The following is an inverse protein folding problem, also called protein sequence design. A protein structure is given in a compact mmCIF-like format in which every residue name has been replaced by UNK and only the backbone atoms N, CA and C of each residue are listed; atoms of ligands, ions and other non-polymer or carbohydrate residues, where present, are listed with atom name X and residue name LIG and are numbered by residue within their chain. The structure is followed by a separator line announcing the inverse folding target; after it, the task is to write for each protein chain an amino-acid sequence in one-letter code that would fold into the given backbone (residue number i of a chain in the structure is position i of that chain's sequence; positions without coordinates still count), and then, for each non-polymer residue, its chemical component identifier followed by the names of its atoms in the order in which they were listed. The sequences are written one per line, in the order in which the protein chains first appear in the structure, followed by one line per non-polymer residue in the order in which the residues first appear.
data_IF_165963647773
#
_entry.id   IF_165963647773
#
_cell.length_a   1.000
_cell.length_b   1.000
_cell.length_c   1.000
_cell.angle_alpha   90.00
_cell.angle_beta   90.00
_cell.angle_gamma   90.00
#
_symmetry.space_group_name_H-M   'P 1'
#
loop_
_entity.id
_entity.type
_entity.pdbx_description
1 polymer ?
#
# COMPACT_ATOMS: atom_id res chain seq x y z
N UNK A 1 -42.92 27.60 18.39
CA UNK A 1 -41.44 27.19 19.77
C UNK A 1 -41.40 25.66 19.04
N UNK A 2 -40.45 25.25 17.89
CA UNK A 2 -40.15 23.88 17.55
C UNK A 2 -38.96 23.45 18.39
N UNK A 3 -38.62 22.39 19.22
CA UNK A 3 -37.88 21.58 19.40
C UNK A 3 -36.35 20.99 18.62
N UNK A 4 -35.41 21.57 17.81
CA UNK A 4 -34.46 20.76 17.00
C UNK A 4 -34.15 19.61 17.84
N UNK A 5 -34.13 18.11 17.67
CA UNK A 5 -33.84 16.90 18.41
C UNK A 5 -32.40 16.72 18.14
N UNK A 6 -31.39 16.41 18.45
CA UNK A 6 -29.92 16.80 18.85
C UNK A 6 -29.81 15.22 18.27
N UNK A 7 -29.24 14.23 16.84
CA UNK A 7 -29.20 12.88 16.65
C UNK A 7 -27.66 13.14 16.46
N UNK A 8 -27.40 12.32 18.03
CA UNK A 8 -26.02 11.87 18.52
C UNK A 8 -25.85 10.78 17.03
N UNK A 9 -25.33 10.36 16.51
CA UNK A 9 -24.53 9.21 15.75
C UNK A 9 -23.94 8.30 16.91
N UNK A 10 -24.49 7.75 17.20
CA UNK A 10 -23.65 6.52 18.22
C UNK A 10 -23.17 5.39 17.24
N UNK A 11 -21.83 5.65 17.43
CA UNK A 11 -20.63 4.33 16.70
C UNK A 11 -21.13 2.82 17.12
N UNK A 12 -21.45 2.05 16.06
CA UNK A 12 -22.10 0.41 16.53
C UNK A 12 -20.64 -0.26 17.68
N UNK A 13 -21.31 -0.80 18.18
CA UNK A 13 -20.31 -1.43 18.83
C UNK A 13 -18.91 -2.83 18.37
N UNK A 14 -19.49 -3.05 17.15
CA UNK A 14 -19.02 -3.62 15.89
C UNK A 14 -17.61 -2.91 15.42
N UNK A 15 -18.13 -1.89 14.84
CA UNK A 15 -17.67 -0.64 14.18
C UNK A 15 -16.10 -0.44 15.66
N UNK A 16 -16.40 -0.03 16.54
CA UNK A 16 -15.23 -0.02 17.93
C UNK A 16 -14.86 -1.49 17.98
N UNK A 17 -14.99 -2.48 18.37
CA UNK A 17 -14.20 -3.67 18.47
C UNK A 17 -13.05 -4.12 16.96
N UNK A 18 -14.11 -3.29 15.71
CA UNK A 18 -12.82 -3.92 14.47
C UNK A 18 -12.04 -2.55 14.38
N UNK A 19 -12.05 -1.77 14.95
CA UNK A 19 -11.00 -0.60 15.27
C UNK A 19 -10.24 -0.56 15.89
N UNK A 20 -10.20 -1.33 17.45
CA UNK A 20 -9.78 -2.00 18.33
C UNK A 20 -9.00 -2.87 18.19
N UNK A 21 -9.50 -4.11 17.35
CA UNK A 21 -8.75 -5.21 16.40
C UNK A 21 -7.80 -4.66 15.96
N UNK A 22 -8.32 -3.88 15.00
CA UNK A 22 -6.94 -3.38 14.18
C UNK A 22 -5.78 -2.31 14.76
N UNK A 23 -6.54 -1.54 15.68
CA UNK A 23 -5.04 -1.06 16.49
C UNK A 23 -4.50 -2.34 17.10
N UNK A 24 -4.43 -3.39 17.74
CA UNK A 24 -4.14 -4.48 18.78
C UNK A 24 -3.57 -4.71 17.74
N UNK A 25 -3.82 -5.39 15.99
CA UNK A 25 -2.83 -6.03 14.81
C UNK A 25 -1.99 -5.17 14.87
N UNK A 26 -1.92 -3.76 14.28
CA UNK A 26 -1.46 -2.90 14.14
C UNK A 26 -0.01 -2.70 15.37
N UNK A 27 -0.89 -2.97 16.63
CA UNK A 27 0.78 -2.84 17.59
C UNK A 27 1.37 -4.26 17.58
N UNK A 28 0.42 -4.89 17.60
CA UNK A 28 1.36 -6.69 17.35
C UNK A 28 2.13 -6.84 16.12
N UNK A 29 1.57 -5.71 14.85
CA UNK A 29 2.71 -5.93 13.81
C UNK A 29 4.13 -5.03 14.02
N UNK A 30 3.40 -4.41 14.49
CA UNK A 30 4.76 -3.14 14.90
C UNK A 30 5.74 -3.90 16.12
N UNK A 31 5.29 -4.62 17.05
CA UNK A 31 5.93 -5.02 18.11
C UNK A 31 6.71 -6.27 17.72
N UNK A 32 6.11 -7.42 16.59
CA UNK A 32 6.83 -8.36 15.27
C UNK A 32 7.77 -7.74 15.25
N UNK A 33 7.74 -6.44 14.35
CA UNK A 33 8.75 -5.85 14.10
C UNK A 33 9.91 -5.47 14.62
N UNK A 34 9.33 -4.53 15.94
CA UNK A 34 10.75 -4.00 16.84
C UNK A 34 11.14 -5.47 17.29
N UNK A 35 10.58 -6.72 18.13
CA UNK A 35 10.99 -7.62 18.88
C UNK A 35 12.37 -8.58 17.95
N UNK A 36 12.69 -8.00 16.01
CA UNK A 36 13.38 -8.39 15.81
C UNK A 36 14.58 -7.34 15.98
N UNK A 37 14.56 -5.99 16.62
CA UNK A 37 15.64 -5.48 16.53
C UNK A 37 16.22 -4.85 17.56
N UNK A 38 15.90 -6.18 18.25
CA UNK A 38 16.92 -5.80 19.59
C UNK A 38 18.23 -6.63 19.75
N UNK A 39 19.25 -6.55 19.04
CA UNK A 39 20.61 -6.71 19.48
C UNK A 39 21.31 -6.43 18.03
N UNK A 40 21.64 -4.94 17.64
CA UNK A 40 22.81 -4.55 16.98
C UNK A 40 22.43 -2.84 16.56
N UNK A 41 22.74 -2.47 18.14
CA UNK A 41 23.36 -0.79 17.65
C UNK A 41 24.60 -0.98 17.57
N UNK A 42 25.40 -1.80 16.51
CA UNK A 42 26.86 -1.26 15.76
C UNK A 42 26.17 -0.70 14.92
N UNK A 43 26.35 0.39 14.43
CA UNK A 43 27.34 0.91 13.25
C UNK A 43 26.67 1.09 11.70
N UNK A 44 25.49 0.18 11.57
CA UNK A 44 24.71 0.23 10.49
C UNK A 44 23.33 0.47 10.62
N UNK A 45 22.56 1.64 9.65
CA UNK A 45 21.45 1.88 10.05
C UNK A 45 20.76 0.62 8.83
N UNK A 46 19.28 0.83 8.96
CA UNK A 46 18.49 -0.08 8.30
C UNK A 46 18.58 0.17 6.85
N UNK A 47 18.25 -1.49 5.58
CA UNK A 47 18.97 -1.45 4.66
C UNK A 47 17.54 -0.89 3.96
N UNK A 48 17.40 -0.84 2.69
CA UNK A 48 16.43 -0.89 2.04
C UNK A 48 14.51 -0.86 2.17
N UNK A 49 14.44 0.19 2.38
CA UNK A 49 12.54 -0.47 2.43
C UNK A 49 11.90 -0.26 0.67
N UNK A 50 11.40 -1.52 0.47
CA UNK A 50 10.78 -1.98 -0.78
C UNK A 50 9.29 -1.80 -0.56
N UNK A 51 8.60 -1.35 -1.27
CA UNK A 51 7.17 -0.98 -1.25
C UNK A 51 6.42 -1.03 -2.27
N UNK A 52 5.55 -2.28 -2.24
CA UNK A 52 4.26 -2.64 -3.29
C UNK A 52 3.24 -2.28 -3.07
N UNK A 53 2.03 -1.91 -4.13
CA UNK A 53 0.78 -1.50 -3.16
C UNK A 53 0.17 -0.86 -4.37
N UNK A 54 -1.06 -0.68 -3.61
CA UNK A 54 -1.89 0.11 -4.41
C UNK A 54 -1.55 1.61 -3.70
N UNK A 55 -2.78 2.80 -3.68
CA UNK A 55 -2.80 4.64 -3.69
C UNK A 55 -2.93 4.14 -2.00
N UNK A 56 -3.00 3.48 -0.79
CA UNK A 56 -2.74 3.08 0.30
C UNK A 56 -0.86 3.71 0.52
N UNK A 57 -0.36 3.02 -0.53
CA UNK A 57 1.07 3.32 -0.01
C UNK A 57 1.55 3.73 -0.74
N UNK A 58 1.26 4.33 -2.49
CA UNK A 58 1.88 5.31 -3.56
C UNK A 58 3.16 6.41 -2.75
N UNK A 59 3.56 6.40 -3.20
CA UNK A 59 4.36 7.70 -2.91
C UNK A 59 4.51 8.75 -3.82
N UNK A 60 4.25 8.16 -5.20
CA UNK A 60 3.86 9.45 -6.31
C UNK A 60 4.14 8.97 -7.26
N UNK A 61 4.55 7.25 -7.82
CA UNK A 61 4.00 6.57 -9.07
C UNK A 61 2.95 7.46 -9.48
N UNK A 62 2.29 7.65 -9.75
CA UNK A 62 1.07 8.03 -10.55
C UNK A 62 1.04 9.16 -11.36
N UNK A 63 2.03 10.03 -10.45
CA UNK A 63 2.28 11.68 -10.98
C UNK A 63 3.43 11.07 -12.71
N UNK A 64 3.49 10.03 -12.70
CA UNK A 64 4.29 10.14 -14.14
C UNK A 64 3.94 9.25 -15.09
N UNK A 65 1.95 8.50 -14.79
CA UNK A 65 1.36 7.73 -15.55
C UNK A 65 0.06 8.95 -16.17
N UNK A 66 -0.07 9.17 -17.60
CA UNK A 66 -1.60 8.84 -18.04
C UNK A 66 -2.61 8.56 -17.07
N UNK A 67 -2.82 9.03 -16.00
CA UNK A 67 -4.05 7.85 -15.13
C UNK A 67 -4.75 9.40 -14.68
N UNK A 68 -6.38 8.72 -14.02
CA UNK A 68 -7.39 9.39 -13.25
C UNK A 68 -7.13 9.11 -11.87
N UNK A 69 -5.91 8.30 -11.44
CA UNK A 69 -5.66 8.27 -10.11
C UNK A 69 -4.12 8.74 -9.44
N UNK A 70 -4.74 10.29 -9.79
CA UNK A 70 -3.48 10.71 -8.48
C UNK A 70 -4.10 11.76 -7.49
N UNK A 71 -3.03 11.54 -6.94
CA UNK A 71 -3.10 12.79 -5.62
C UNK A 71 -2.06 13.87 -5.46
N UNK A 72 -1.66 14.21 -6.41
CA UNK A 72 -0.67 15.47 -6.52
C UNK A 72 -1.15 16.91 -6.50
N UNK A 73 -2.77 17.05 -5.84
CA UNK A 73 -3.48 18.03 -5.49
C UNK A 73 -3.61 18.18 -3.83
N UNK A 74 -3.58 19.44 -2.99
CA UNK A 74 -4.29 19.92 -2.26
C UNK A 74 -5.64 18.83 -1.99
N UNK A 75 -5.84 18.64 -0.57
CA UNK A 75 -5.33 18.62 0.58
C UNK A 75 -4.07 17.46 0.81
N UNK A 76 -3.57 16.83 -0.13
CA UNK A 76 -2.57 15.66 -0.13
C UNK A 76 -1.52 16.28 -0.06
N UNK A 77 -0.63 15.60 0.88
CA UNK A 77 0.91 16.14 1.22
C UNK A 77 1.02 17.46 2.06
N UNK A 78 -0.17 18.30 2.41
CA UNK A 78 -0.16 19.24 3.50
C UNK A 78 0.57 19.38 4.62
N UNK A 79 0.09 18.11 5.51
CA UNK A 79 1.19 17.45 6.86
C UNK A 79 2.60 16.95 6.60
N UNK A 80 2.51 16.88 5.08
CA UNK A 80 4.26 16.05 4.66
C UNK A 80 5.31 16.75 4.92
N UNK A 81 5.77 17.02 6.31
CA UNK A 81 7.24 17.74 6.52
C UNK A 81 8.15 17.70 5.36
N UNK A 82 8.56 16.41 5.39
CA UNK A 82 9.61 16.23 3.83
C UNK A 82 9.65 16.97 2.53
N UNK A 83 8.16 17.37 2.33
CA UNK A 83 8.06 18.05 0.98
C UNK A 83 7.42 19.06 1.94
N UNK A 84 7.66 19.96 2.48
CA UNK A 84 7.15 21.42 3.24
C UNK A 84 5.54 21.22 2.98
N UNK A 85 4.99 20.68 3.14
CA UNK A 85 3.37 20.42 2.09
C UNK A 85 2.60 20.26 1.18
N UNK A 86 4.15 20.00 0.24
CA UNK A 86 3.90 20.29 -0.90
C UNK A 86 3.30 18.65 -1.60
N UNK A 87 2.29 18.83 -2.36
CA UNK A 87 1.75 17.09 -2.72
C UNK A 87 2.46 16.04 -3.90
N UNK A 88 2.86 15.20 -3.14
CA UNK A 88 4.00 14.56 -3.40
C UNK A 88 3.30 13.21 -4.58
N UNK A 89 1.92 12.85 -4.38
CA UNK A 89 1.13 12.00 -5.14
C UNK A 89 0.71 10.91 -3.88
N UNK A 90 1.36 10.97 -2.64
CA UNK A 90 0.71 10.09 -1.55
C UNK A 90 -0.89 10.75 -1.60
N UNK A 91 -1.92 9.73 -1.24
CA UNK A 91 -3.36 9.45 -0.80
C UNK A 91 -3.32 9.78 0.45
N UNK A 92 -3.04 10.68 0.74
CA UNK A 92 -3.33 11.48 2.42
C UNK A 92 -2.54 12.45 2.60
N UNK A 93 -3.11 13.27 3.31
CA UNK A 93 -2.25 14.52 3.87
C UNK A 93 -0.75 14.63 4.22
N UNK A 94 -0.70 13.47 4.70
CA UNK A 94 1.11 13.34 5.30
C UNK A 94 2.22 11.66 5.09
N UNK A 95 2.49 11.66 5.69
CA UNK A 95 2.91 10.14 5.47
C UNK A 95 2.00 9.04 5.11
N UNK A 96 2.64 7.81 4.30
CA UNK A 96 1.38 6.69 4.17
C UNK A 96 2.14 5.54 5.16
N UNK A 97 1.35 4.60 5.51
CA UNK A 97 1.87 3.46 6.37
C UNK A 97 3.18 2.92 5.87
N UNK A 98 3.28 3.05 4.92
CA UNK A 98 5.05 2.31 4.28
C UNK A 98 5.96 3.25 4.61
N UNK A 99 5.90 4.46 4.51
CA UNK A 99 6.66 6.03 5.04
C UNK A 99 6.89 5.78 7.03
N UNK A 100 6.06 5.26 7.48
CA UNK A 100 5.78 5.42 9.35
C UNK A 100 6.23 3.84 9.46
N UNK A 101 6.71 2.70 8.77
CA UNK A 101 7.21 1.83 9.03
C UNK A 101 8.65 1.92 9.03
N UNK A 102 8.67 2.58 7.30
CA UNK A 102 10.27 2.80 7.46
C UNK A 102 10.93 3.65 8.28
N UNK A 103 10.47 4.54 9.18
CA UNK A 103 10.66 5.61 9.78
C UNK A 103 11.17 5.41 10.86
N UNK A 104 9.79 4.09 11.86
CA UNK A 104 9.98 3.89 13.15
C UNK A 104 10.87 2.34 13.13
N UNK A 105 11.01 1.81 11.92
CA UNK A 105 12.69 1.09 11.87
C UNK A 105 14.02 1.73 11.48
N UNK A 106 14.14 2.92 11.50
CA UNK A 106 15.31 3.86 11.88
C UNK A 106 15.49 4.32 10.78
N UNK A 107 15.01 4.16 9.12
CA UNK A 107 15.20 4.70 7.72
C UNK A 107 15.76 5.70 7.51
N UNK A 108 16.54 6.31 7.48
CA UNK A 108 16.90 7.85 7.33
C UNK A 108 16.57 8.67 6.16
N UNK A 109 15.92 8.18 5.15
CA UNK A 109 14.99 8.16 3.97
C UNK A 109 13.94 7.37 3.57
N UNK A 110 12.99 8.54 2.82
CA UNK A 110 11.52 7.47 2.48
C UNK A 110 11.92 6.91 1.10
N UNK A 111 11.04 5.64 1.04
CA UNK A 111 11.38 5.15 -0.42
C UNK A 111 11.03 5.77 -1.26
N UNK A 112 11.91 6.21 -2.49
CA UNK A 112 12.00 6.89 -3.46
C UNK A 112 10.50 6.28 -4.65
N UNK A 113 9.39 6.94 -5.02
CA UNK A 113 9.00 6.23 -6.19
C UNK A 113 9.56 5.86 -7.65
N UNK A 114 9.92 4.98 -7.90
CA UNK A 114 10.26 4.13 -8.64
C UNK A 114 10.35 4.71 -10.25
N UNK A 115 9.37 5.66 -10.34
CA UNK A 115 8.82 6.11 -11.74
C UNK A 115 8.96 7.75 -11.62
N UNK A 116 10.08 8.21 -10.42
CA UNK A 116 10.21 9.90 -10.64
C UNK A 116 11.78 9.52 -11.04
N UNK A 117 12.10 10.79 -11.49
CA UNK A 117 13.77 10.95 -12.37
C UNK A 117 14.85 11.09 -11.81
N UNK A 118 14.45 11.26 -10.80
CA UNK A 118 15.61 10.86 -9.29
C UNK A 118 16.08 9.48 -8.86
N UNK A 119 14.93 8.74 -8.88
CA UNK A 119 15.26 7.18 -8.62
C UNK A 119 15.95 6.00 -9.23
N UNK A 120 16.90 6.89 -9.27
CA UNK A 120 18.70 6.44 -9.48
C UNK A 120 19.80 6.31 -8.93
N UNK A 121 20.68 5.47 -8.88
CA UNK A 121 22.55 5.37 -8.28
C UNK A 121 21.88 4.90 -6.59
N UNK A 122 22.79 5.72 -5.68
CA UNK A 122 22.42 5.50 -4.30
C UNK A 122 21.10 5.73 -3.61
N UNK A 123 20.54 6.50 -4.39
CA UNK A 123 18.72 7.03 -4.09
C UNK A 123 17.91 5.85 -3.74
N UNK A 124 18.70 4.75 -4.83
CA UNK A 124 17.81 3.59 -4.27
C UNK A 124 18.34 2.65 -3.32
N UNK A 125 19.37 2.52 -2.87
CA UNK A 125 19.30 2.04 -1.36
C UNK A 125 19.27 2.23 -0.36
N UNK A 126 18.21 3.51 -0.29
CA UNK A 126 17.24 4.07 0.92
C UNK A 126 15.91 2.89 0.65
N UNK A 127 15.64 2.50 -0.38
CA UNK A 127 14.19 1.77 -0.89
C UNK A 127 13.62 2.39 -1.64
N UNK A 128 12.68 1.61 -2.18
CA UNK A 128 12.24 2.15 -3.94
C UNK A 128 10.22 1.55 -3.49
N UNK A 129 9.58 2.69 -3.93
CA UNK A 129 7.87 2.44 -4.01
C UNK A 129 7.81 2.07 -5.30
N UNK A 130 6.91 0.99 -5.29
CA UNK A 130 6.56 0.71 -6.84
C UNK A 130 4.61 0.13 -6.65
N UNK A 131 4.44 1.34 -5.73
CA UNK A 131 2.95 1.19 -5.56
C UNK A 131 2.40 2.19 -6.63
N UNK A 132 1.01 2.05 -6.96
CA UNK A 132 0.23 2.34 -7.71
C UNK A 132 -1.19 2.50 -7.56
N UNK A 133 -1.59 4.16 -7.46
CA UNK A 133 -3.22 4.26 -7.06
C UNK A 133 -3.97 3.56 -7.85
N UNK A 134 -5.04 2.78 -7.78
CA UNK A 134 -5.71 1.75 -8.33
C UNK A 134 -4.88 0.70 -9.17
N UNK A 135 -3.82 -0.06 -8.51
CA UNK A 135 -3.11 -1.06 -8.96
C UNK A 135 -4.40 -2.32 -8.11
N UNK A 136 -3.81 -3.56 -8.49
CA UNK A 136 -4.14 -5.16 -7.89
C UNK A 136 -3.62 -5.86 -8.14
N UNK A 137 -3.79 -6.77 -7.98
CA UNK A 137 -3.53 -8.39 -7.84
C UNK A 137 -3.77 -8.82 -8.85
N UNK A 138 -5.43 -8.45 -9.64
CA UNK A 138 -5.40 -9.28 -11.21
C UNK A 138 -5.31 -7.83 -12.56
N UNK A 139 -4.69 -8.16 -13.65
CA UNK A 139 -4.50 -7.33 -14.11
C UNK A 139 -6.05 -6.61 -14.91
N UNK A 140 -6.61 -7.30 -14.30
CA UNK A 140 -8.01 -6.57 -15.12
C UNK A 140 -8.27 -5.25 -13.83
N UNK A 141 -7.43 -5.09 -12.92
CA UNK A 141 -8.10 -3.95 -11.91
C UNK A 141 -8.01 -3.05 -12.33
N UNK A 142 -8.98 -1.77 -11.65
CA UNK A 142 -7.92 -0.44 -11.93
C UNK A 142 -8.47 0.20 -13.40
N UNK A 143 -8.78 -1.02 -14.69
CA UNK A 143 -8.75 0.01 -15.99
C UNK A 143 -9.34 1.20 -16.21
N UNK A 144 -10.25 1.19 -15.13
CA UNK A 144 -10.98 2.71 -15.19
C UNK A 144 -10.21 3.46 -15.13
N UNK A 145 -8.84 3.72 -14.61
CA UNK A 145 -8.27 4.83 -14.21
C UNK A 145 -7.18 4.91 -15.24
N UNK A 146 -7.31 4.61 -16.47
CA UNK A 146 -6.76 4.57 -17.63
C UNK A 146 -5.39 3.45 -17.91
N UNK A 147 -4.31 4.22 -16.93
CA UNK A 147 -3.58 3.67 -16.29
C UNK A 147 -3.45 3.43 -15.09
N UNK A 148 -2.24 2.61 -14.72
CA UNK A 148 -2.04 1.80 -13.13
C UNK A 148 -1.04 0.91 -13.28
N UNK A 149 -0.34 0.63 -12.31
CA UNK A 149 0.89 -0.63 -12.12
C UNK A 149 0.39 -1.51 -11.00
N UNK A 150 -0.03 -2.56 -11.85
CA UNK A 150 -0.42 -3.76 -11.27
C UNK A 150 0.78 -4.59 -10.71
N UNK A 151 0.37 -5.41 -10.15
CA UNK A 151 1.22 -6.12 -9.14
C UNK A 151 2.43 -6.71 -10.04
N UNK A 152 1.76 -7.39 -10.79
CA UNK A 152 3.24 -8.13 -12.61
C UNK A 152 4.05 -6.57 -12.65
N UNK A 153 4.04 -5.70 -12.98
CA UNK A 153 4.81 -4.49 -13.49
C UNK A 153 5.02 -4.26 -12.03
N UNK A 154 4.67 -4.38 -10.84
CA UNK A 154 6.14 -4.11 -9.63
C UNK A 154 7.17 -4.48 -9.64
N UNK A 155 6.63 -5.72 -9.67
CA UNK A 155 7.68 -6.89 -9.73
C UNK A 155 8.55 -6.91 -11.12
N UNK A 156 8.33 -6.41 -11.92
CA UNK A 156 8.86 -6.04 -13.10
C UNK A 156 10.15 -5.15 -12.82
N UNK A 157 9.41 -4.36 -12.11
CA UNK A 157 10.09 -2.87 -11.64
C UNK A 157 11.12 -3.36 -10.59
N UNK A 158 10.86 -4.05 -9.62
CA UNK A 158 11.65 -4.51 -8.17
C UNK A 158 12.70 -5.43 -8.85
N UNK A 159 12.30 -6.45 -9.90
CA UNK A 159 13.80 -6.96 -10.71
C UNK A 159 14.69 -5.97 -11.63
N UNK A 160 14.11 -5.01 -11.89
CA UNK A 160 14.89 -3.63 -12.29
C UNK A 160 16.33 -3.28 -11.40
N UNK A 161 15.55 -2.76 -10.02
CA UNK A 161 16.10 -2.71 -9.10
C UNK A 161 16.59 -3.21 -8.70
N UNK A 162 16.53 -4.60 -8.53
CA UNK A 162 17.39 -5.77 -8.35
C UNK A 162 18.99 -5.70 -8.81
N UNK A 163 18.34 -5.74 -9.91
CA UNK A 163 19.97 -5.36 -11.07
C UNK A 163 20.66 -4.04 -11.23
N UNK A 164 20.05 -3.10 -10.68
CA UNK A 164 20.80 -1.56 -10.28
C UNK A 164 21.20 -1.63 -8.52
N UNK A 165 21.22 -2.74 -8.10
CA UNK A 165 21.89 -3.19 -6.92
C UNK A 165 23.49 -4.17 -7.04
N UNK A 166 22.61 -4.94 -7.73
CA UNK A 166 24.03 -5.68 -8.04
C UNK A 166 25.22 -4.74 -8.85
N UNK A 167 24.95 -3.92 -9.74
CA UNK A 167 25.69 -2.98 -10.26
C UNK A 167 26.05 -1.80 -9.67
N UNK A 168 25.50 -1.59 -8.39
CA UNK A 168 25.86 -0.48 -7.34
C UNK A 168 27.06 -1.03 -6.15
N UNK A 169 26.58 -1.91 -5.70
CA UNK A 169 27.30 -2.78 -4.84
C UNK A 169 28.19 -4.24 -5.14
N UNK A 170 28.02 -4.68 -6.31
CA UNK A 170 28.02 -5.81 -6.58
C UNK A 170 27.30 -7.31 -6.29
N UNK A 171 26.88 -8.14 -7.06
CA UNK A 171 25.98 -8.73 -6.68
C UNK A 171 26.41 -10.06 -5.64
N UNK A 172 27.60 -9.74 -4.30
CA UNK A 172 26.84 -10.85 -3.60
C UNK A 172 26.78 -9.62 -2.55
N UNK A 173 27.23 -8.50 -2.31
CA UNK A 173 26.85 -7.45 -1.43
C UNK A 173 25.30 -7.27 -1.24
N UNK A 174 25.00 -6.49 -2.87
CA UNK A 174 23.62 -6.78 -3.24
C UNK A 174 22.58 -7.73 -2.44
N UNK A 175 23.35 -9.04 -2.75
CA UNK A 175 22.46 -10.22 -2.15
C UNK A 175 22.40 -9.85 -0.82
N UNK A 176 23.24 -10.13 0.34
CA UNK A 176 23.47 -9.55 1.06
C UNK A 176 22.75 -8.17 2.02
N UNK A 177 22.74 -7.59 1.15
CA UNK A 177 22.11 -6.10 1.85
C UNK A 177 21.00 -6.49 0.99
N UNK A 178 19.96 -7.31 0.40
CA UNK A 178 18.37 -7.25 -0.03
C UNK A 178 17.92 -8.07 1.10
N UNK A 179 18.55 -9.33 1.53
CA UNK A 179 18.09 -10.51 2.33
C UNK A 179 18.27 -10.17 3.69
N UNK A 180 19.51 -9.28 4.33
CA UNK A 180 19.70 -9.79 5.56
C UNK A 180 19.35 -7.99 6.19
N UNK A 181 19.56 -6.95 5.70
CA UNK A 181 18.94 -5.58 5.70
C UNK A 181 17.53 -4.68 5.48
N UNK A 182 17.09 -4.89 4.16
CA UNK A 182 15.46 -4.54 3.31
C UNK A 182 14.58 -5.11 4.03
N UNK A 183 13.67 -4.51 3.51
CA UNK A 183 12.45 -4.74 3.83
C UNK A 183 11.15 -4.78 2.99
N UNK A 184 10.39 -5.66 3.26
CA UNK A 184 9.44 -5.95 2.14
C UNK A 184 8.18 -5.94 2.52
N UNK A 185 7.43 -4.25 2.00
CA UNK A 185 5.89 -4.29 2.49
C UNK A 185 4.94 -4.25 1.06
N UNK A 186 3.55 -5.20 0.94
CA UNK A 186 3.10 -5.10 -0.06
C UNK A 186 2.13 -4.88 0.55
N UNK A 187 0.79 -3.90 0.67
CA UNK A 187 -0.37 -3.51 0.52
C UNK A 187 -1.37 -3.24 -0.81
N UNK A 188 -1.74 -4.47 -1.06
CA UNK A 188 -2.49 -4.56 -2.42
C UNK A 188 -3.79 -5.53 -2.27
N UNK A 189 -4.52 -5.87 -3.24
CA UNK A 189 -5.70 -6.14 -2.97
C UNK A 189 -7.13 -5.38 -2.97
N UNK A 190 -7.35 -4.52 -2.49
CA UNK A 190 -8.56 -3.21 -2.14
C UNK A 190 -9.18 -3.01 -3.60
N UNK A 191 -8.46 -2.99 -4.42
CA UNK A 191 -9.03 -2.12 -5.97
C UNK A 191 -9.68 -3.82 -6.38
N UNK A 192 -9.22 -5.15 -6.18
CA UNK A 192 -9.45 -6.23 -7.18
C UNK A 192 -10.94 -6.27 -6.37
N UNK A 193 -11.04 -5.99 -4.84
CA UNK A 193 -12.64 -6.45 -4.64
C UNK A 193 -13.55 -5.22 -4.34
N UNK A 194 -13.55 -4.50 -4.73
CA UNK A 194 -14.12 -2.90 -4.75
C UNK A 194 -14.43 -3.03 -6.12
N UNK A 195 -13.58 -2.95 -7.37
CA UNK A 195 -14.25 -2.96 -8.52
C UNK A 195 -14.79 -4.41 -8.68
N UNK A 196 -14.83 -5.66 -8.18
CA UNK A 196 -15.64 -6.81 -8.65
C UNK A 196 -16.83 -6.89 -7.70
N UNK A 197 -16.71 -6.57 -6.43
CA UNK A 197 -17.93 -6.43 -5.33
C UNK A 197 -18.46 -5.19 -5.19
N UNK A 198 -17.92 -4.30 -4.97
CA UNK A 198 -18.70 -2.84 -4.34
C UNK A 198 -18.78 -1.42 -5.40
N UNK A 199 -18.82 -1.74 -6.35
CA UNK A 199 -18.83 -1.11 -7.74
C UNK A 199 -19.67 -1.89 -8.79
N UNK A 200 -20.53 -2.36 -8.84
CA UNK A 200 -21.33 -3.14 -10.01
C UNK A 200 -21.77 -2.40 -11.28
N UNK A 201 -21.97 -1.02 -11.66
CA UNK A 201 -22.33 -0.84 -12.47
C UNK A 201 -21.42 -0.49 -13.89
N UNK A 202 -19.53 -0.29 -13.10
CA UNK A 202 -18.19 -0.56 -14.04
C UNK A 202 -17.93 -1.91 -14.06
N UNK A 203 -18.53 -3.53 -13.83
CA UNK A 203 -17.56 -4.30 -13.55
C UNK A 203 -18.90 -5.30 -14.51
N UNK A 204 -19.98 -4.75 -15.36
CA UNK A 204 -21.08 -5.61 -16.15
C UNK A 204 -20.64 -6.63 -16.97
N UNK A 205 -19.50 -6.26 -17.22
CA UNK A 205 -19.03 -7.72 -18.56
C UNK A 205 -18.31 -8.79 -17.86
N UNK A 206 -17.75 -8.32 -17.11
CA UNK A 206 -17.14 -9.69 -16.24
C UNK A 206 -17.14 -10.15 -14.89
N UNK A 207 -18.34 -10.02 -14.68
CA UNK A 207 -19.51 -10.37 -13.50
C UNK A 207 -19.94 -11.53 -13.07
N UNK A 208 -20.32 -12.08 -14.50
CA UNK A 208 -21.00 -13.73 -14.20
C UNK A 208 -20.33 -14.61 -14.39
N UNK A 209 -19.50 -14.94 -13.70
CA UNK A 209 -18.83 -16.81 -13.79
C UNK A 209 -18.50 -17.51 -12.77
N UNK A 210 -17.94 -16.08 -11.57
CA UNK A 210 -17.15 -17.36 -10.41
C UNK A 210 -18.25 -17.06 -9.16
N UNK A 211 -17.89 -17.87 -8.28
CA UNK A 211 -18.65 -17.22 -7.09
C UNK A 211 -17.27 -16.61 -6.08
N UNK A 212 -17.37 -16.13 -5.01
CA UNK A 212 -16.37 -14.85 -4.10
C UNK A 212 -15.36 -15.94 -3.64
N UNK A 213 -15.52 -17.02 -3.35
CA UNK A 213 -14.54 -17.69 -2.59
C UNK A 213 -13.83 -18.24 -3.82
N UNK A 214 -14.23 -19.07 -5.29
CA UNK A 214 -13.62 -19.31 -6.24
C UNK A 214 -12.29 -17.66 -6.77
N UNK A 215 -13.03 -16.48 -6.82
CA UNK A 215 -12.43 -15.42 -6.80
C UNK A 215 -11.22 -15.12 -5.87
N UNK A 216 -11.37 -15.31 -4.78
CA UNK A 216 -10.35 -15.06 -3.79
C UNK A 216 -9.33 -16.14 -3.93
N UNK A 217 -9.49 -17.71 -4.30
CA UNK A 217 -8.75 -18.54 -4.45
C UNK A 217 -7.44 -18.24 -5.74
N UNK A 218 -8.44 -17.67 -7.13
CA UNK A 218 -7.78 -17.19 -8.11
C UNK A 218 -6.33 -16.07 -7.98
N UNK A 219 -7.48 -15.18 -6.82
CA UNK A 219 -6.27 -13.84 -6.24
C UNK A 219 -5.31 -14.27 -5.53
N UNK A 220 -5.38 -15.43 -4.79
CA UNK A 220 -4.47 -15.67 -3.82
C UNK A 220 -3.03 -16.55 -4.85
N UNK A 221 -3.86 -17.88 -6.07
CA UNK A 221 -3.65 -18.30 -7.01
C UNK A 221 -1.95 -16.97 -7.70
N UNK A 222 -2.72 -16.07 -8.09
CA UNK A 222 -1.84 -15.04 -8.96
C UNK A 222 -0.63 -14.26 -7.76
N UNK A 223 -1.16 -13.85 -6.62
CA UNK A 223 -0.24 -13.01 -5.84
C UNK A 223 0.75 -14.01 -5.24
N UNK A 224 0.59 -15.74 -5.54
CA UNK A 224 1.74 -16.60 -5.22
C UNK A 224 2.22 -17.03 -6.48
N UNK A 225 1.55 -16.42 -7.37
CA UNK A 225 2.94 -16.54 -9.09
C UNK A 225 3.80 -15.06 -8.90
N UNK A 226 2.98 -14.16 -8.57
CA UNK A 226 3.65 -12.96 -8.51
C UNK A 226 5.14 -12.80 -7.75
N UNK A 227 4.52 -12.98 -6.45
CA UNK A 227 5.67 -13.38 -5.12
C UNK A 227 7.06 -14.37 -5.35
N UNK A 228 6.36 -15.54 -6.55
CA UNK A 228 7.39 -16.93 -6.37
C UNK A 228 8.44 -16.45 -7.73
N UNK A 229 8.01 -15.53 -8.76
CA UNK A 229 8.47 -15.50 -10.06
C UNK A 229 9.86 -14.56 -9.31
N UNK A 230 9.37 -13.82 -8.71
CA UNK A 230 10.78 -13.31 -8.42
C UNK A 230 11.34 -14.01 -6.68
N UNK A 231 11.90 -15.26 -7.56
CA UNK A 231 12.55 -15.95 -6.44
C UNK A 231 13.44 -15.99 -5.40
N UNK A 232 13.44 -14.74 -4.95
CA UNK A 232 13.75 -13.83 -3.74
C UNK A 232 12.87 -12.57 -3.00
N UNK A 233 11.63 -12.04 -3.36
CA UNK A 233 11.14 -11.68 -2.59
C UNK A 233 10.77 -12.93 -1.17
N UNK A 234 10.28 -14.29 -1.49
CA UNK A 234 9.46 -14.84 -0.56
C UNK A 234 10.32 -15.88 0.57
N UNK A 235 11.68 -15.41 1.29
CA UNK A 235 12.30 -15.81 2.37
C UNK A 235 12.10 -15.25 3.27
N UNK A 236 11.44 -14.00 3.57
CA UNK A 236 11.02 -13.43 4.94
C UNK A 236 9.38 -13.85 5.61
N UNK A 237 8.42 -13.71 4.06
CA UNK A 237 7.18 -13.41 4.68
C UNK A 237 6.50 -14.59 4.95
N UNK A 238 6.35 -14.82 5.99
CA UNK A 238 6.04 -16.49 6.56
C UNK A 238 4.52 -16.61 6.38
N UNK A 239 4.59 -17.67 4.87
CA UNK A 239 2.99 -17.89 4.78
C UNK A 239 1.52 -17.74 5.19
N UNK A 240 1.62 -17.92 6.75
CA UNK A 240 0.40 -17.86 7.64
C UNK A 240 -0.02 -16.20 7.81
N UNK A 241 0.30 -15.67 7.53
CA UNK A 241 0.65 -14.09 7.80
C UNK A 241 -0.31 -13.47 7.15
N UNK A 242 0.13 -14.16 5.27
CA UNK A 242 -0.40 -13.28 4.17
C UNK A 242 -2.16 -13.17 4.36
N UNK A 243 -2.89 -14.20 4.70
CA UNK A 243 -4.28 -13.97 5.12
C UNK A 243 -4.88 -13.09 6.14
N UNK A 244 -3.97 -12.98 7.18
CA UNK A 244 -4.16 -11.62 7.74
C UNK A 244 -3.66 -10.11 7.58
N UNK A 245 -3.14 -10.14 6.32
CA UNK A 245 -2.76 -9.59 5.88
C UNK A 245 -3.53 -8.76 4.37
N UNK A 246 -4.25 -9.74 3.48
CA UNK A 246 -5.21 -9.08 3.06
C UNK A 246 -6.65 -9.00 3.30
N UNK A 247 -7.10 -9.66 4.93
CA UNK A 247 -7.98 -9.21 5.51
C UNK A 247 -7.79 -7.86 5.79
N UNK A 248 -6.76 -7.10 6.25
CA UNK A 248 -6.39 -5.94 7.03
C UNK A 248 -6.83 -4.70 5.80
N UNK A 249 -6.19 -5.15 4.33
CA UNK A 249 -6.35 -4.06 3.33
C UNK A 249 -8.02 -4.10 3.49
N UNK A 250 -8.68 -5.04 3.52
CA UNK A 250 -10.03 -5.08 2.94
C UNK A 250 -10.96 -4.52 4.38
N UNK A 251 -10.18 -4.30 5.65
CA UNK A 251 -11.17 -3.24 6.84
C UNK A 251 -10.37 -2.01 6.26
N UNK A 252 -9.51 -1.26 5.96
CA UNK A 252 -8.97 -0.18 5.01
C UNK A 252 -10.31 0.31 4.32
N UNK A 253 -10.57 -0.64 3.23
CA UNK A 253 -11.64 0.05 2.54
C UNK A 253 -12.96 0.38 2.98
N UNK A 254 -13.19 -1.00 3.62
CA UNK A 254 -14.82 -0.41 4.54
C UNK A 254 -15.22 0.85 5.52
N UNK A 255 -13.46 1.24 5.68
CA UNK A 255 -13.39 2.31 6.91
C UNK A 255 -13.36 3.29 6.31
N UNK A 256 -12.44 3.55 5.19
CA UNK A 256 -12.28 5.14 3.80
C UNK A 256 -14.07 4.86 3.14
N UNK A 257 -14.60 3.63 3.01
CA UNK A 257 -15.90 3.88 2.08
C UNK A 257 -17.14 4.46 3.19
N UNK A 258 -16.96 3.90 4.61
CA UNK A 258 -17.89 4.53 5.71
C UNK A 258 -17.35 5.89 6.26
N UNK A 259 -16.34 6.47 6.09
CA UNK A 259 -15.77 7.67 5.74
C UNK A 259 -16.09 8.52 4.83
N UNK A 260 -16.17 8.22 3.82
CA UNK A 260 -16.49 8.72 2.22
C UNK A 260 -18.39 9.06 2.37
N UNK A 261 -19.00 7.87 2.79
CA UNK A 261 -20.22 7.91 3.09
C UNK A 261 -20.80 9.16 4.19
N UNK A 262 -20.24 9.12 5.00
CA UNK A 262 -20.18 10.20 6.14
C UNK A 262 -20.23 11.73 5.74
N UNK A 263 -19.49 11.57 4.12
CA UNK A 263 -19.52 13.29 3.54
C UNK A 263 -20.23 13.34 2.56
N UNK A 264 -20.84 11.97 1.73
CA UNK A 264 -22.24 12.38 0.52
C UNK A 264 -23.53 12.79 1.56
N UNK A 265 -23.73 11.80 2.65
CA UNK A 265 -25.04 12.26 3.50
C UNK A 265 -24.65 13.79 3.99
N UNK A 266 -23.70 14.90 4.25
CA UNK A 266 -23.50 16.16 4.34
C UNK A 266 -24.11 16.73 3.45
N UNK A 267 -23.57 16.72 2.31
CA UNK A 267 -23.95 17.14 0.77
C UNK A 267 -25.32 16.87 0.17
N UNK A 268 -26.20 15.97 0.67
CA UNK A 268 -27.74 15.75 0.40
C UNK A 268 -28.45 16.33 1.46
N UNK A 269 -28.11 17.04 2.67
CA UNK A 269 -29.14 17.64 3.74
C UNK A 269 -28.95 19.27 3.55
N UNK A 270 -28.66 20.50 2.20
CA UNK A 270 -28.23 21.29 1.95
C UNK A 270 -29.28 22.04 0.55
N UNK A 271 -30.19 21.24 0.07
CA UNK A 271 -31.22 21.69 -0.01
C UNK A 271 -32.71 21.12 0.03
#
# INVERSE_FOLDING_TARGET
MATRASTSSRVSPAFTFLVIFFLLSLTASVEAAGRGVNNDKKGGGLGASFIFGDSLVDAGNNNYLSTLSRANMKPNGIDFKASGGTPTGRFTNGRTIGDIVGEELGSANYAIPFLAPDAKGKALLAGVNYASGGGGIMNATGRIFVNRLGMDVQVDFFNTTRKQFDDLLGKEKAKDYIAKKSIFSITIGANDFLNNYLFPLLSVGTRFTQTPDDFIGDMLEHLRDQLTVSNKILISIHQNKVREFLFSSFVIICMLWLKYRGCINWMRGSL
#
